data_IF_896623483223
#
_entry.id   IF_896623483223
#
_cell.length_a   1.000
_cell.length_b   1.000
_cell.length_c   1.000
_cell.angle_alpha   90.00
_cell.angle_beta   90.00
_cell.angle_gamma   90.00
#
_symmetry.space_group_name_H-M   'P 1'
#
loop_
_entity.id
_entity.type
_entity.pdbx_description
1 polymer ?
#
# COMPACT_ATOMS: atom_id res chain seq x y z
N UNK A 1 -2.35 -1.24 17.60
CA UNK A 1 -2.40 -0.17 17.12
C UNK A 1 -1.81 0.57 17.90
N UNK A 2 -0.20 0.25 18.29
CA UNK A 2 0.73 1.41 18.40
C UNK A 2 1.42 1.81 17.55
N UNK A 3 2.10 0.76 16.78
CA UNK A 3 2.94 1.18 15.62
C UNK A 3 2.60 2.38 14.69
N UNK A 4 1.38 2.53 14.46
CA UNK A 4 1.31 3.93 13.52
C UNK A 4 1.47 5.18 13.75
N UNK A 5 0.98 5.08 15.03
CA UNK A 5 1.53 6.92 15.74
C UNK A 5 2.77 6.95 16.09
N UNK A 6 3.37 6.03 16.07
CA UNK A 6 5.06 6.05 16.48
C UNK A 6 5.77 7.14 15.03
N UNK A 7 5.23 6.41 13.43
CA UNK A 7 5.49 6.76 12.60
C UNK A 7 4.41 8.48 12.25
N UNK A 8 3.94 8.97 12.76
CA UNK A 8 3.10 10.12 13.01
C UNK A 8 2.16 10.74 13.87
N UNK A 9 2.94 11.19 15.48
CA UNK A 9 2.32 11.80 16.33
C UNK A 9 1.34 12.54 15.95
N UNK A 10 0.72 13.27 15.16
CA UNK A 10 -0.33 13.70 14.49
C UNK A 10 -1.48 12.89 14.71
N UNK A 11 -1.09 11.66 14.54
CA UNK A 11 -2.43 10.60 14.22
C UNK A 11 -2.05 9.99 12.85
N UNK A 12 -2.96 9.04 11.91
CA UNK A 12 -2.95 8.67 11.12
C UNK A 12 -4.44 8.30 10.28
N UNK A 13 -4.81 9.13 8.55
CA UNK A 13 -5.73 9.14 7.95
C UNK A 13 -6.18 8.10 7.61
N UNK A 14 -7.70 7.55 7.39
CA UNK A 14 -8.37 6.79 7.52
C UNK A 14 -9.17 7.00 6.10
N UNK A 15 -9.04 6.72 5.18
CA UNK A 15 -9.95 6.88 4.07
C UNK A 15 -10.73 5.54 3.26
N UNK A 16 -11.97 5.69 3.56
CA UNK A 16 -12.70 4.24 3.36
C UNK A 16 -13.35 4.79 1.79
N UNK A 17 -13.99 4.15 0.80
CA UNK A 17 -14.12 4.32 -0.63
C UNK A 17 -15.19 5.01 -0.92
N UNK A 18 -16.51 4.15 0.36
CA UNK A 18 -17.79 4.59 0.24
C UNK A 18 -18.90 5.41 1.48
N UNK A 19 -17.97 5.50 1.93
CA UNK A 19 -18.23 6.20 3.13
C UNK A 19 -16.85 7.83 3.79
N UNK A 20 -17.48 8.40 4.79
CA UNK A 20 -16.82 9.60 5.16
C UNK A 20 -15.21 9.09 5.37
N UNK A 21 -14.45 9.76 5.27
CA UNK A 21 -12.93 9.12 5.96
C UNK A 21 -13.40 10.08 7.77
N UNK A 22 -11.84 9.22 8.58
CA UNK A 22 -11.79 9.41 9.63
C UNK A 22 -10.74 10.13 9.59
N UNK A 23 -10.17 11.26 10.16
CA UNK A 23 -9.05 12.37 10.16
C UNK A 23 -8.10 12.03 11.35
N UNK A 24 -6.92 12.20 11.73
CA UNK A 24 -6.02 12.50 12.73
C UNK A 24 -6.17 11.20 14.02
N UNK A 25 -6.30 9.81 13.35
CA UNK A 25 -6.95 8.66 14.32
C UNK A 25 -5.41 8.71 14.97
N UNK A 26 -5.86 8.95 16.29
CA UNK A 26 -4.61 8.47 17.23
C UNK A 26 -4.90 7.92 18.11
N UNK A 27 -6.50 6.65 17.72
CA UNK A 27 -6.62 5.79 18.98
C UNK A 27 -7.36 4.42 18.01
N UNK A 28 -7.28 3.42 18.57
CA UNK A 28 -8.13 1.85 17.99
C UNK A 28 -9.50 1.85 18.35
N UNK A 29 -9.64 2.20 19.26
CA UNK A 29 -11.45 2.27 19.44
C UNK A 29 -11.92 3.17 18.59
N UNK A 30 -11.81 4.36 17.92
CA UNK A 30 -12.13 4.72 16.71
C UNK A 30 -12.39 4.28 15.16
N UNK A 31 -11.55 3.19 15.12
CA UNK A 31 -11.38 2.57 13.82
C UNK A 31 -12.08 1.47 14.12
N UNK A 32 -12.19 0.50 15.13
CA UNK A 32 -13.36 -0.48 15.70
C UNK A 32 -14.78 -0.24 15.58
N UNK A 33 -14.77 1.04 16.33
CA UNK A 33 -16.20 1.69 16.20
C UNK A 33 -16.69 1.84 14.69
N UNK A 34 -15.49 2.73 13.48
CA UNK A 34 -16.00 2.37 12.19
C UNK A 34 -16.07 0.74 11.57
N UNK A 35 -15.72 -0.14 11.54
CA UNK A 35 -15.56 -1.21 11.19
C UNK A 35 -16.77 -1.89 11.86
N UNK A 36 -17.07 -1.37 12.68
CA UNK A 36 -18.47 -2.38 13.31
C UNK A 36 -19.58 -2.00 11.84
N UNK A 37 -19.33 -0.94 11.07
CA UNK A 37 -20.34 -1.21 10.00
C UNK A 37 -19.42 -1.81 8.88
N UNK A 38 -19.98 -2.73 8.14
CA UNK A 38 -19.42 -3.46 6.90
C UNK A 38 -19.13 -2.38 6.16
N UNK A 39 -18.31 -2.61 5.38
CA UNK A 39 -17.73 -1.71 3.76
C UNK A 39 -19.40 -2.53 3.14
N UNK A 40 -19.68 -1.93 1.80
CA UNK A 40 -20.84 -2.00 0.92
C UNK A 40 -20.20 -0.80 -0.15
N UNK A 41 -20.92 -1.46 -1.55
CA UNK A 41 -20.84 -0.96 -2.82
C UNK A 41 -19.74 -1.33 -3.80
N UNK A 42 -19.05 -0.10 -4.39
CA UNK A 42 -18.39 -0.46 -5.50
C UNK A 42 -16.42 -0.17 -4.86
N UNK A 43 -15.97 -0.07 -5.63
CA UNK A 43 -14.68 -0.17 -5.33
C UNK A 43 -14.21 1.38 -5.92
N UNK A 44 -14.46 2.34 -6.07
CA UNK A 44 -13.51 3.62 -6.45
C UNK A 44 -12.59 4.03 -5.61
N UNK A 45 -11.37 3.23 -5.77
CA UNK A 45 -9.71 3.45 -5.51
C UNK A 45 -9.68 4.27 -6.40
N UNK A 46 -10.17 5.02 -7.67
CA UNK A 46 -9.24 6.05 -8.47
C UNK A 46 -9.54 7.43 -7.94
N UNK A 47 -11.31 7.80 -7.44
CA UNK A 47 -11.22 8.98 -7.03
C UNK A 47 -10.58 8.77 -5.83
N UNK A 48 -11.54 8.48 -4.51
CA UNK A 48 -10.37 7.94 -3.10
C UNK A 48 -9.28 8.83 -3.22
N UNK A 49 -8.14 7.81 -3.55
CA UNK A 49 -6.29 7.84 -4.08
C UNK A 49 -6.06 9.43 -4.78
N UNK A 50 -6.98 9.47 -5.93
CA UNK A 50 -6.59 11.29 -6.49
C UNK A 50 -6.74 11.99 -5.54
N UNK A 51 -8.27 12.21 -4.26
CA UNK A 51 -7.89 12.89 -3.15
C UNK A 51 -6.65 13.11 -2.25
N UNK A 52 -6.56 11.90 -2.05
CA UNK A 52 -5.20 11.79 -1.33
C UNK A 52 -3.85 12.38 -2.21
N UNK A 53 -3.71 11.86 -3.13
CA UNK A 53 -3.03 12.61 -4.04
C UNK A 53 -2.36 14.19 -4.59
N UNK A 54 -3.87 14.49 -4.16
CA UNK A 54 -4.13 16.10 -4.49
C UNK A 54 -4.04 17.15 -3.33
N UNK A 55 -4.00 16.26 -1.92
CA UNK A 55 -3.76 17.16 -0.73
C UNK A 55 -2.57 17.82 -0.57
N UNK A 56 -2.64 18.86 0.44
CA UNK A 56 -1.31 19.12 0.83
C UNK A 56 -0.28 18.07 1.36
N UNK A 57 -0.10 16.78 1.58
CA UNK A 57 0.82 16.17 2.39
C UNK A 57 1.81 15.44 0.92
N UNK A 58 0.97 15.73 -0.11
CA UNK A 58 1.31 15.08 -0.91
C UNK A 58 1.97 16.06 -1.82
N UNK A 59 2.47 17.44 -1.65
CA UNK A 59 3.10 18.30 -2.31
C UNK A 59 4.53 18.17 -1.52
N UNK A 60 5.15 19.27 -2.65
CA UNK A 60 7.04 19.07 -2.62
C UNK A 60 7.06 19.93 -1.53
N UNK A 61 7.94 20.26 -0.59
CA UNK A 61 8.31 21.40 0.09
C UNK A 61 7.34 21.08 1.43
N UNK A 62 7.17 20.23 1.97
CA UNK A 62 6.86 19.44 3.72
C UNK A 62 8.48 18.83 3.84
N UNK A 63 7.89 18.93 5.08
CA UNK A 63 8.87 18.26 5.97
C UNK A 63 9.01 16.76 5.77
N UNK A 64 7.62 16.19 5.67
CA UNK A 64 6.96 14.76 5.93
C UNK A 64 7.04 14.34 4.61
N UNK A 65 6.90 13.02 3.72
CA UNK A 65 6.86 12.29 3.02
C UNK A 65 5.46 11.77 3.37
N UNK A 66 4.74 11.77 2.53
CA UNK A 66 3.58 10.93 2.70
C UNK A 66 3.57 10.21 2.29
N UNK A 67 3.15 8.47 3.30
CA UNK A 67 3.07 7.09 2.72
C UNK A 67 1.61 6.97 3.16
N UNK A 68 0.86 6.12 1.47
CA UNK A 68 -0.28 5.37 1.85
C UNK A 68 -0.51 4.27 1.64
N UNK A 69 -1.05 3.86 2.73
CA UNK A 69 -1.44 2.12 2.68
C UNK A 69 -2.70 2.32 1.84
N UNK A 70 -2.94 1.16 1.25
CA UNK A 70 -3.85 0.69 0.13
C UNK A 70 -4.51 -0.74 0.88
N UNK A 71 -5.33 -0.98 1.33
CA UNK A 71 -6.11 -2.33 1.97
C UNK A 71 -6.92 -2.88 0.77
N UNK A 72 -7.09 -3.89 0.24
CA UNK A 72 -7.89 -4.28 -1.00
C UNK A 72 -7.66 -5.42 -0.92
N UNK A 73 -8.92 -6.33 -1.86
CA UNK A 73 -9.47 -7.38 -1.66
C UNK A 73 -9.63 -7.99 -3.03
N UNK A 74 -9.61 -6.82 -3.73
CA UNK A 74 -9.79 -7.09 -5.58
C UNK A 74 -9.33 -5.69 -6.14
N UNK A 75 -10.15 -5.63 -7.45
CA UNK A 75 -9.69 -4.64 -8.62
C UNK A 75 -10.67 -3.75 -8.38
N UNK A 76 -10.26 -2.44 -8.66
CA UNK A 76 -11.23 -0.81 -8.43
C UNK A 76 -12.21 -0.89 -9.56
N UNK A 77 -13.26 -0.17 -9.55
CA UNK A 77 -14.16 0.02 -10.25
C UNK A 77 -14.77 1.56 -10.77
N UNK A 78 -15.19 1.81 -11.95
CA UNK A 78 -16.09 3.11 -11.94
C UNK A 78 -17.49 2.75 -11.42
N UNK A 79 -17.92 4.15 -11.65
CA UNK A 79 -18.95 4.64 -11.27
C UNK A 79 -20.44 3.54 -11.61
N UNK A 80 -19.99 2.67 -12.65
CA UNK A 80 -20.84 1.63 -12.92
C UNK A 80 -20.61 0.60 -12.87
N UNK A 81 -19.81 0.13 -11.84
CA UNK A 81 -18.72 -0.87 -11.08
C UNK A 81 -18.37 -1.71 -12.16
N UNK A 82 -17.67 -1.47 -13.36
CA UNK A 82 -16.83 -1.93 -14.42
C UNK A 82 -15.67 -1.90 -14.06
N UNK A 83 -14.90 -2.96 -13.95
CA UNK A 83 -13.24 -2.90 -13.36
C UNK A 83 -12.48 -1.89 -14.16
N UNK A 84 -11.61 -1.32 -13.81
CA UNK A 84 -10.85 -0.03 -13.92
C UNK A 84 -9.21 0.18 -13.54
N UNK A 85 -8.77 -0.78 -14.22
CA UNK A 85 -7.20 -0.78 -13.43
C UNK A 85 -6.08 0.01 -14.04
N UNK A 86 -6.83 0.15 -15.49
CA UNK A 86 -6.15 1.43 -16.47
C UNK A 86 -6.06 2.81 -16.04
N UNK A 87 -7.26 3.06 -15.45
CA UNK A 87 -7.60 4.30 -14.52
C UNK A 87 -6.49 4.34 -13.28
N UNK A 88 -6.70 3.55 -12.39
CA UNK A 88 -5.95 3.41 -11.04
C UNK A 88 -4.04 3.37 -11.80
N UNK A 89 -3.86 2.98 -12.89
CA UNK A 89 -2.47 2.51 -13.18
C UNK A 89 -2.14 4.15 -13.64
N UNK A 90 -2.67 4.51 -14.29
CA UNK A 90 -2.53 6.14 -15.09
C UNK A 90 -2.69 7.44 -13.63
N UNK A 91 -3.60 6.93 -12.90
CA UNK A 91 -3.44 7.75 -11.69
C UNK A 91 -1.87 7.21 -10.94
N UNK A 92 -1.65 6.30 -10.48
CA UNK A 92 -0.40 6.27 -10.15
C UNK A 92 0.25 6.83 -10.56
N UNK A 93 0.68 6.31 -11.96
CA UNK A 93 2.31 6.95 -12.93
C UNK A 93 2.07 8.50 -12.66
N UNK A 94 1.11 9.04 -12.85
CA UNK A 94 1.01 10.57 -13.54
C UNK A 94 0.57 11.25 -12.06
N UNK A 95 -0.12 11.18 -10.88
CA UNK A 95 -0.97 11.99 -10.29
C UNK A 95 -0.18 11.68 -8.94
N UNK A 96 0.36 11.07 -8.28
CA UNK A 96 0.86 10.29 -7.28
C UNK A 96 2.19 11.40 -6.60
N UNK A 97 2.45 11.84 -7.37
CA UNK A 97 4.12 12.63 -6.82
C UNK A 97 4.84 11.74 -6.17
N UNK A 98 6.18 10.69 -7.41
CA UNK A 98 6.41 9.37 -6.88
C UNK A 98 8.11 10.15 -5.59
N UNK A 99 8.16 11.19 -5.52
CA UNK A 99 9.44 11.64 -5.04
C UNK A 99 8.46 11.89 -3.51
N UNK A 100 7.55 12.21 -3.24
CA UNK A 100 7.41 12.44 -2.19
C UNK A 100 6.13 11.46 -1.63
N UNK A 101 5.78 10.57 -2.66
CA UNK A 101 4.32 9.87 -1.81
C UNK A 101 4.75 8.38 -2.46
N UNK A 102 4.91 7.82 -1.27
CA UNK A 102 5.47 6.16 -1.33
C UNK A 102 3.71 5.64 -0.87
N UNK A 103 3.73 4.28 -1.60
CA UNK A 103 2.46 3.90 -1.48
C UNK A 103 2.58 2.42 -1.10
N UNK A 104 2.00 1.82 -0.29
CA UNK A 104 1.93 0.00 -0.13
C UNK A 104 0.85 -0.74 -0.49
N UNK A 105 0.64 -1.48 -0.74
CA UNK A 105 -0.44 -2.10 -1.42
C UNK A 105 -0.86 -3.29 -0.13
N UNK A 106 -1.65 -3.49 0.66
CA UNK A 106 -1.92 -4.82 1.11
C UNK A 106 -3.12 -5.67 0.44
N UNK A 107 -2.55 -6.54 -0.25
CA UNK A 107 -3.63 -7.51 -0.76
C UNK A 107 -4.29 -8.27 0.56
N UNK A 108 -5.63 -8.14 0.61
CA UNK A 108 -6.48 -8.63 1.27
C UNK A 108 -7.26 -9.68 0.88
N UNK A 109 -6.64 -10.96 0.42
CA UNK A 109 -7.68 -11.68 -0.57
C UNK A 109 -6.95 -13.21 -0.38
N UNK A 110 -7.26 -14.11 -0.56
CA UNK A 110 -7.17 -15.56 -1.00
C UNK A 110 -7.43 -15.72 -2.52
N UNK A 111 -8.14 -14.62 -3.15
CA UNK A 111 -8.22 -14.51 -4.89
C UNK A 111 -6.95 -14.22 -5.39
N UNK A 112 -6.01 -14.28 -5.78
CA UNK A 112 -4.71 -13.74 -6.31
C UNK A 112 -4.85 -13.04 -7.72
N UNK A 113 -5.95 -13.43 -8.13
CA UNK A 113 -6.25 -13.36 -9.47
C UNK A 113 -7.12 -11.57 -9.37
N UNK A 114 -7.39 -11.65 -8.54
CA UNK A 114 -8.35 -10.45 -8.26
C UNK A 114 -7.26 -8.95 -8.04
N UNK A 115 -6.10 -9.05 -7.64
CA UNK A 115 -5.17 -8.45 -7.45
C UNK A 115 -3.72 -8.71 -8.11
N UNK A 116 -4.06 -9.93 -9.16
CA UNK A 116 -2.22 -10.00 -9.73
C UNK A 116 -1.88 -8.83 -10.63
N UNK A 117 -2.78 -7.79 -10.86
CA UNK A 117 -2.51 -6.68 -11.52
C UNK A 117 -1.22 -6.04 -10.97
N UNK A 118 -1.24 -5.89 -9.44
CA UNK A 118 -0.50 -5.23 -8.09
C UNK A 118 1.25 -5.25 -8.48
N UNK A 119 1.39 -6.92 -9.03
CA UNK A 119 2.80 -7.60 -8.70
C UNK A 119 3.43 -6.88 -9.83
N UNK A 120 2.60 -6.47 -11.31
CA UNK A 120 3.47 -5.43 -12.34
C UNK A 120 3.99 -4.40 -11.18
N UNK A 121 3.02 -3.61 -10.57
CA UNK A 121 4.03 -2.02 -10.15
C UNK A 121 4.54 -2.29 -9.33
N UNK A 122 4.66 -3.16 -8.27
CA UNK A 122 5.78 -3.58 -7.42
C UNK A 122 7.20 -3.48 -7.72
N UNK A 123 7.65 -3.75 -9.19
CA UNK A 123 8.86 -4.12 -9.94
C UNK A 123 9.05 -2.91 -10.89
N UNK A 124 7.55 -2.20 -11.55
CA UNK A 124 7.94 -1.14 -12.68
C UNK A 124 7.52 0.73 -11.75
N UNK A 125 7.34 0.53 -11.06
CA UNK A 125 6.94 1.72 -10.24
C UNK A 125 7.65 1.98 -8.80
N UNK A 126 8.58 2.72 -9.00
CA UNK A 126 8.89 3.30 -7.83
C UNK A 126 8.44 4.11 -6.38
N UNK A 127 9.06 3.50 -5.14
CA UNK A 127 8.01 3.56 -4.20
C UNK A 127 6.77 3.33 -4.21
N UNK A 128 6.64 2.30 -4.19
CA UNK A 128 5.38 1.32 -4.63
C UNK A 128 5.82 0.17 -4.01
N UNK A 129 5.68 -0.40 -3.02
CA UNK A 129 5.50 -2.27 -2.83
C UNK A 129 4.29 -2.62 -2.55
N UNK A 130 4.08 -3.75 -2.98
CA UNK A 130 2.77 -5.08 -2.63
C UNK A 130 3.05 -6.08 -2.00
N UNK A 131 2.35 -6.30 -0.73
CA UNK A 131 2.57 -7.25 0.23
C UNK A 131 1.58 -8.16 0.65
N UNK A 132 1.95 -9.32 0.12
CA UNK A 132 0.77 -10.16 0.51
C UNK A 132 0.20 -10.54 1.85
N UNK A 133 -0.23 -11.85 2.01
CA UNK A 133 -0.19 -12.46 3.30
C UNK A 133 1.22 -12.99 3.89
N UNK A 134 0.79 -13.05 5.59
CA UNK A 134 2.34 -13.83 5.93
C UNK A 134 3.12 -14.90 4.93
N UNK A 135 2.12 -15.67 5.08
CA UNK A 135 2.88 -17.38 4.58
C UNK A 135 3.31 -16.85 3.15
N UNK A 136 2.27 -16.70 2.13
CA UNK A 136 3.03 -15.87 0.75
C UNK A 136 4.39 -15.34 0.95
N UNK A 137 4.51 -14.19 1.57
CA UNK A 137 5.63 -13.12 1.67
C UNK A 137 6.68 -14.24 2.62
N UNK A 138 6.45 -15.12 2.95
CA UNK A 138 7.52 -15.73 3.98
C UNK A 138 7.81 -17.00 2.36
N UNK A 139 7.32 -17.75 1.97
CA UNK A 139 7.66 -18.39 1.23
C UNK A 139 8.24 -17.72 0.15
N UNK A 140 7.89 -17.06 -0.25
CA UNK A 140 8.81 -15.42 -1.47
C UNK A 140 10.14 -15.35 -0.94
N UNK A 141 10.13 -15.38 0.36
CA UNK A 141 11.80 -14.67 0.80
C UNK A 141 12.59 -16.24 1.48
N UNK A 142 11.79 -17.32 1.18
CA UNK A 142 12.33 -18.43 1.29
C UNK A 142 13.03 -18.98 0.14
N UNK A 143 12.37 -18.76 -1.10
CA UNK A 143 11.98 -19.19 -2.11
C UNK A 143 13.83 -18.10 -2.98
N UNK A 144 14.15 -17.26 -2.54
CA UNK A 144 15.17 -16.30 -3.19
C UNK A 144 16.18 -16.20 -1.70
N UNK A 145 16.21 -16.21 -0.77
CA UNK A 145 16.66 -16.07 0.35
C UNK A 145 17.49 -17.58 0.83
N UNK A 146 16.44 -18.44 0.54
CA UNK A 146 16.89 -20.12 1.22
C UNK A 146 15.61 -20.76 2.23
N UNK A 147 16.01 -21.79 2.19
CA UNK A 147 14.78 -22.68 2.75
C UNK A 147 14.49 -22.30 4.47
N UNK A 148 15.61 -21.86 4.68
CA UNK A 148 16.23 -21.48 6.24
C UNK A 148 16.02 -20.49 6.64
N UNK A 149 15.69 -19.33 5.81
CA UNK A 149 15.97 -17.94 5.77
C UNK A 149 14.76 -17.49 7.03
N UNK A 150 14.89 -16.88 7.98
CA UNK A 150 14.64 -16.37 9.19
C UNK A 150 13.03 -15.22 8.53
N UNK A 151 11.90 -15.34 8.51
CA UNK A 151 11.58 -14.43 8.46
C UNK A 151 10.03 -14.56 9.15
N UNK A 152 10.03 -13.75 10.40
CA UNK A 152 8.90 -14.42 11.16
C UNK A 152 7.58 -13.08 10.96
N UNK A 153 6.74 -13.23 11.81
CA UNK A 153 5.29 -12.55 12.15
C UNK A 153 6.09 -11.09 12.21
N UNK A 154 6.96 -10.97 12.86
CA UNK A 154 7.82 -9.72 13.40
C UNK A 154 8.03 -8.29 12.09
N UNK A 155 8.90 -9.32 11.46
CA UNK A 155 9.35 -9.05 9.69
C UNK A 155 8.97 -8.69 9.02
N UNK A 156 7.62 -9.56 8.87
CA UNK A 156 6.40 -9.27 7.83
C UNK A 156 5.46 -7.98 8.10
N UNK A 157 5.33 -8.03 9.24
CA UNK A 157 4.86 -6.37 10.17
C UNK A 157 5.77 -5.01 10.05
N UNK A 158 6.87 -5.13 9.67
CA UNK A 158 7.75 -3.62 9.58
C UNK A 158 8.18 -3.84 8.22
N UNK A 159 7.99 -5.00 6.89
CA UNK A 159 7.83 -4.50 5.71
C UNK A 159 6.46 -4.19 5.78
N UNK A 160 5.61 -4.70 5.69
CA UNK A 160 4.19 -4.36 5.48
C UNK A 160 4.38 -2.84 5.89
N UNK A 161 4.77 -2.09 6.48
CA UNK A 161 4.71 -0.91 7.35
C UNK A 161 5.72 -0.22 6.35
N UNK A 162 6.85 -0.53 6.21
CA UNK A 162 8.05 0.63 5.82
C UNK A 162 9.04 0.25 4.53
N UNK A 163 8.42 -0.97 3.86
CA UNK A 163 8.89 -1.62 2.81
C UNK A 163 8.91 -0.46 1.27
N UNK A 164 7.85 -0.18 1.30
CA UNK A 164 7.56 0.88 0.19
C UNK A 164 8.50 2.09 0.54
N UNK A 165 9.32 2.14 1.79
CA UNK A 165 9.94 3.47 1.93
C UNK A 165 11.23 2.96 1.94
N UNK A 166 11.97 1.75 2.38
CA UNK A 166 12.96 0.75 2.58
C UNK A 166 13.25 0.12 2.27
N UNK A 167 14.23 0.41 0.70
CA UNK A 167 14.57 -0.17 -0.54
C UNK A 167 15.22 -1.88 0.22
N UNK A 168 15.83 -2.03 1.61
CA UNK A 168 16.59 -3.06 1.91
C UNK A 168 15.34 -3.74 2.18
N UNK A 169 13.99 -3.65 2.71
CA UNK A 169 13.25 -4.51 3.19
C UNK A 169 12.75 -4.57 2.16
N UNK A 170 12.60 -3.49 0.86
CA UNK A 170 11.37 -4.27 -0.09
C UNK A 170 12.47 -5.37 -0.89
N UNK A 171 13.79 -5.36 -0.82
CA UNK A 171 14.42 -5.96 -1.67
C UNK A 171 14.63 -7.85 -0.55
N UNK A 172 13.80 -7.87 0.85
CA UNK A 172 13.57 -9.42 1.01
C UNK A 172 13.36 -10.27 0.08
N UNK A 173 12.07 -10.25 -0.06
CA UNK A 173 11.24 -10.92 -1.25
C UNK A 173 11.21 -10.03 -3.11
N UNK A 174 12.03 -9.48 -3.16
CA UNK A 174 12.64 -9.28 -4.46
C UNK A 174 14.08 -9.73 -5.05
N UNK A 175 13.90 -10.29 -6.13
CA UNK A 175 14.87 -10.89 -6.98
C UNK A 175 15.84 -9.03 -6.93
N UNK A 176 17.02 -8.89 -6.59
CA UNK A 176 18.07 -8.09 -6.65
C UNK A 176 17.72 -7.53 -8.19
N UNK A 177 17.72 -6.05 -8.22
CA UNK A 177 17.46 -5.33 -9.31
C UNK A 177 18.73 -5.11 -9.68
N UNK A 178 19.13 -6.04 -10.30
CA UNK A 178 20.57 -5.32 -11.44
C UNK A 178 20.49 -4.20 -12.22
N UNK A 179 21.78 -3.68 -10.93
CA UNK A 179 21.84 -2.30 -11.37
C UNK A 179 23.02 -2.07 -12.59
N UNK A 180 22.38 -2.51 -14.00
CA UNK A 180 22.64 -1.95 -15.18
C UNK A 180 22.53 -0.36 -15.58
N UNK A 181 22.79 0.51 -14.68
CA UNK A 181 23.15 1.58 -15.21
C UNK A 181 24.37 1.97 -15.52
N UNK A 182 25.37 0.95 -16.35
CA UNK A 182 26.54 1.35 -16.80
C UNK A 182 26.73 1.17 -18.72
N UNK A 183 26.30 2.15 -19.52
CA UNK A 183 26.37 2.68 -20.54
C UNK A 183 25.56 3.83 -21.10
#
# INVERSE_FOLDING_TARGET
MEIGVILDSNGVDVYFLNRAPLLNVTNSQSIDQAFAQPPKGLTPLVPALRRIFQSAASKPGHDKRLLVFVATDGAPTDDKGKVDIGSLERLMRKERQSNTTHVAFLACTDDSSSVAYLSEWDRTMTNVDVIDDYKTEREEVRRLRGPQSPFSYGDYIVKALIGAVDPHLDMLDEFSRNNNSNR
#
